data_IF_594306572725
#
_entry.id   IF_594306572725
#
_cell.length_a   1.000
_cell.length_b   1.000
_cell.length_c   1.000
_cell.angle_alpha   90.00
_cell.angle_beta   90.00
_cell.angle_gamma   90.00
#
_symmetry.space_group_name_H-M   'P 1'
#
loop_
_entity.id
_entity.type
_entity.pdbx_description
1 polymer ?
#
# COMPACT_ATOMS: atom_id res chain seq x y z
N UNK A 1 26.42 -48.87 5.33
CA UNK A 1 26.07 -48.08 4.47
C UNK A 1 26.50 -46.55 4.48
N UNK A 2 27.49 -46.10 3.96
CA UNK A 2 28.28 -44.56 4.10
C UNK A 2 27.02 -43.67 3.34
N UNK A 3 26.68 -42.31 4.26
CA UNK A 3 26.74 -41.04 3.64
C UNK A 3 27.19 -40.51 2.19
N UNK A 4 26.72 -39.88 1.76
CA UNK A 4 27.01 -39.30 0.24
C UNK A 4 26.16 -38.56 -0.11
N UNK A 5 25.91 -37.43 1.01
CA UNK A 5 25.53 -36.00 0.82
C UNK A 5 26.53 -35.13 -0.56
N UNK A 6 25.94 -35.07 -1.49
CA UNK A 6 26.21 -34.61 -2.90
C UNK A 6 26.11 -32.17 -2.61
N UNK A 7 26.92 -31.76 -1.95
CA UNK A 7 27.03 -30.51 -1.81
C UNK A 7 27.97 -29.76 -3.42
N UNK A 8 27.47 -29.62 -4.44
CA UNK A 8 28.27 -28.83 -5.43
C UNK A 8 28.37 -27.58 -5.26
N UNK A 9 29.41 -26.80 -5.16
CA UNK A 9 29.09 -25.32 -5.14
C UNK A 9 28.69 -24.38 -6.39
N UNK A 10 28.51 -23.86 -6.55
CA UNK A 10 28.21 -22.43 -7.11
C UNK A 10 29.37 -21.05 -6.97
N UNK A 11 30.06 -21.17 -7.73
CA UNK A 11 31.33 -20.21 -8.54
C UNK A 11 30.81 -19.50 -9.11
N UNK A 12 30.71 -18.10 -8.57
CA UNK A 12 30.48 -16.83 -8.93
C UNK A 12 31.76 -16.22 -9.73
N UNK A 13 31.71 -16.18 -11.32
CA UNK A 13 32.65 -15.59 -11.64
C UNK A 13 32.99 -14.12 -12.08
N UNK A 14 33.61 -13.18 -11.62
CA UNK A 14 33.52 -11.71 -11.75
C UNK A 14 34.42 -11.87 -12.84
N UNK A 15 34.42 -11.73 -14.34
CA UNK A 15 35.67 -10.97 -15.20
C UNK A 15 34.51 -11.02 -16.58
N UNK A 16 34.47 -9.62 -17.28
CA UNK A 16 34.15 -9.60 -18.59
C UNK A 16 34.53 -7.66 -18.31
N UNK A 17 35.65 -8.02 -19.65
CA UNK A 17 35.95 -6.87 -20.29
C UNK A 17 35.64 -7.24 -21.72
N UNK A 18 34.70 -6.76 -22.53
CA UNK A 18 34.54 -6.88 -23.83
C UNK A 18 34.89 -5.38 -24.70
N UNK A 19 35.94 -5.70 -25.54
CA UNK A 19 36.63 -4.25 -26.40
C UNK A 19 35.83 -4.97 -27.93
N UNK A 20 35.37 -3.77 -28.47
CA UNK A 20 35.63 -3.32 -29.30
C UNK A 20 35.85 -4.22 -30.72
N UNK A 21 35.00 -3.57 -31.96
CA UNK A 21 36.00 -3.65 -33.34
C UNK A 21 35.41 -2.23 -33.98
N UNK A 22 36.59 -1.01 -34.28
CA UNK A 22 36.73 -0.29 -35.91
C UNK A 22 35.61 -0.28 -36.51
N UNK A 23 35.46 0.71 -37.56
CA UNK A 23 36.55 1.73 -37.98
C UNK A 23 35.93 3.21 -38.78
N UNK A 24 36.88 3.73 -38.64
CA UNK A 24 36.76 5.03 -39.32
C UNK A 24 36.35 5.12 -40.74
N UNK A 25 35.84 6.84 -40.85
CA UNK A 25 36.02 7.32 -41.49
C UNK A 25 36.22 9.46 -41.54
N UNK A 26 37.64 9.25 -41.97
CA UNK A 26 38.14 10.35 -42.86
C UNK A 26 37.33 11.94 -42.92
N UNK A 27 38.17 12.60 -42.63
CA UNK A 27 38.50 13.98 -43.22
C UNK A 27 37.65 15.05 -43.48
N UNK A 28 37.72 16.21 -42.93
CA UNK A 28 37.74 17.34 -43.39
C UNK A 28 39.07 18.77 -42.54
N UNK A 29 39.80 18.63 -43.33
CA UNK A 29 40.69 20.35 -43.45
C UNK A 29 39.76 20.99 -43.32
N UNK A 30 39.95 22.34 -42.26
CA UNK A 30 39.73 23.43 -42.78
C UNK A 30 39.96 24.41 -41.38
N UNK A 31 40.70 25.91 -41.46
CA UNK A 31 41.14 26.75 -40.71
C UNK A 31 41.16 26.93 -39.34
N UNK A 32 42.23 27.81 -39.01
CA UNK A 32 43.09 28.05 -37.45
C UNK A 32 41.90 29.76 -37.31
N UNK A 33 41.65 28.89 -35.39
CA UNK A 33 40.76 30.56 -35.13
C UNK A 33 41.60 30.22 -33.54
N UNK A 34 42.61 31.28 -33.52
CA UNK A 34 43.12 32.18 -32.33
C UNK A 34 41.71 32.44 -31.24
N UNK A 35 41.34 31.75 -30.25
CA UNK A 35 40.85 32.96 -29.15
C UNK A 35 40.89 32.55 -27.23
N UNK A 36 41.94 33.19 -27.00
CA UNK A 36 41.89 33.56 -25.61
C UNK A 36 41.35 32.34 -24.53
N UNK A 37 42.30 32.39 -23.80
CA UNK A 37 42.38 32.28 -22.20
C UNK A 37 41.38 33.29 -22.02
N UNK A 38 40.65 33.23 -20.83
CA UNK A 38 39.73 33.54 -20.38
C UNK A 38 39.66 33.56 -19.14
N UNK A 39 40.21 33.72 -18.06
CA UNK A 39 40.17 33.89 -16.42
C UNK A 39 39.14 34.43 -16.05
N UNK A 40 38.11 34.15 -15.73
CA UNK A 40 36.62 34.84 -15.06
C UNK A 40 37.19 35.45 -13.70
N UNK A 41 37.90 36.35 -13.56
CA UNK A 41 37.92 37.04 -12.18
C UNK A 41 36.46 37.37 -11.95
N UNK A 42 35.74 36.54 -11.82
CA UNK A 42 34.37 37.37 -10.81
C UNK A 42 34.94 38.11 -9.56
N UNK A 43 34.66 39.26 -9.89
CA UNK A 43 35.14 40.67 -8.35
C UNK A 43 33.85 40.40 -8.96
N UNK A 44 33.23 39.77 -7.12
CA UNK A 44 31.93 40.01 -6.84
C UNK A 44 31.69 41.52 -6.01
N UNK A 45 31.22 42.00 -6.55
CA UNK A 45 30.91 43.87 -5.67
C UNK A 45 29.77 43.25 -4.89
N UNK A 46 30.73 43.28 -3.40
CA UNK A 46 29.49 42.93 -2.48
C UNK A 46 28.75 43.42 -2.45
N UNK A 47 28.16 44.50 -2.69
CA UNK A 47 26.47 45.42 -2.72
C UNK A 47 25.74 43.93 -3.59
N UNK A 48 25.98 43.61 -4.69
CA UNK A 48 25.23 42.44 -5.37
C UNK A 48 25.47 41.12 -5.16
N UNK A 49 25.87 40.78 -3.83
CA UNK A 49 26.15 39.55 -3.05
C UNK A 49 25.26 40.29 -2.36
N UNK A 50 25.18 41.21 -1.08
CA UNK A 50 23.99 41.43 -0.26
C UNK A 50 23.01 41.38 -0.49
N UNK A 51 22.58 41.90 -2.00
CA UNK A 51 21.42 41.81 -2.14
C UNK A 51 20.86 40.16 -2.38
N UNK A 52 21.22 39.83 -3.24
CA UNK A 52 21.47 38.29 -3.20
C UNK A 52 21.10 37.57 -1.76
N UNK A 53 21.64 37.59 -0.99
CA UNK A 53 21.24 37.15 0.38
C UNK A 53 19.96 37.63 0.64
N UNK A 54 19.95 39.01 0.79
CA UNK A 54 19.00 39.64 1.36
C UNK A 54 17.23 39.28 0.69
N UNK A 55 17.49 38.97 -1.12
CA UNK A 55 16.01 38.15 -1.24
C UNK A 55 16.31 36.91 -1.45
N UNK A 56 17.06 36.19 -0.64
CA UNK A 56 16.98 34.74 -0.08
C UNK A 56 16.55 34.50 1.07
N UNK A 57 16.79 36.04 2.14
CA UNK A 57 16.41 35.47 3.24
C UNK A 57 14.95 36.21 3.48
N UNK A 58 14.48 37.10 2.37
CA UNK A 58 13.10 37.92 2.70
C UNK A 58 11.90 36.53 1.39
N UNK A 59 12.92 35.85 0.75
CA UNK A 59 12.20 35.04 -0.13
C UNK A 59 12.11 33.22 0.55
N UNK A 60 12.92 33.03 1.21
CA UNK A 60 13.16 31.65 2.25
C UNK A 60 12.30 31.49 3.48
N UNK A 61 11.39 32.17 3.76
CA UNK A 61 10.64 32.48 5.13
C UNK A 61 8.87 31.70 4.93
N UNK A 62 9.19 32.18 3.18
CA UNK A 62 7.38 31.42 2.90
C UNK A 62 7.13 30.39 2.34
N UNK A 63 8.70 29.63 1.82
CA UNK A 63 8.32 27.95 1.28
C UNK A 63 8.16 26.98 2.16
N UNK A 64 8.44 27.44 3.61
CA UNK A 64 8.80 26.16 4.26
C UNK A 64 6.83 26.29 5.06
N UNK A 65 5.83 26.81 5.25
CA UNK A 65 5.21 26.71 5.48
C UNK A 65 3.54 26.96 4.91
N UNK A 66 3.80 27.20 3.79
CA UNK A 66 3.24 27.61 2.53
C UNK A 66 2.66 25.99 2.00
N UNK A 67 3.91 25.43 1.52
CA UNK A 67 3.87 24.17 1.20
C UNK A 67 3.02 23.31 1.41
N UNK A 68 3.37 22.77 3.24
CA UNK A 68 1.98 21.92 4.05
C UNK A 68 0.68 22.31 4.18
N UNK A 69 -0.03 23.39 3.07
CA UNK A 69 -0.97 23.24 3.65
C UNK A 69 -1.02 23.83 2.01
N UNK A 70 -0.64 23.83 0.88
CA UNK A 70 -0.95 23.34 -0.83
C UNK A 70 -0.44 21.91 -0.67
N UNK A 71 0.11 21.07 -0.11
CA UNK A 71 -0.01 19.56 -0.38
C UNK A 71 -1.37 19.18 0.23
N UNK A 72 -2.01 19.13 1.17
CA UNK A 72 -2.76 19.01 1.59
C UNK A 72 -4.14 20.08 0.61
N UNK A 73 -3.76 20.72 -0.10
CA UNK A 73 -5.03 21.36 -1.34
C UNK A 73 -4.64 20.48 -2.77
N UNK A 74 -3.54 20.07 -3.00
CA UNK A 74 -2.95 19.28 -4.10
C UNK A 74 -3.50 18.07 -4.49
N UNK A 75 -3.68 17.29 -2.91
CA UNK A 75 -4.17 15.87 -3.17
C UNK A 75 -6.16 16.18 -3.51
N UNK A 76 -6.18 17.11 -3.35
CA UNK A 76 -8.20 17.45 -3.22
C UNK A 76 -8.63 17.22 -4.78
N UNK A 77 -7.53 17.56 -5.92
CA UNK A 77 -8.05 17.31 -7.43
C UNK A 77 -7.16 16.19 -8.14
N UNK A 78 -7.49 14.96 -7.49
CA UNK A 78 -6.93 13.69 -8.32
C UNK A 78 -8.34 13.05 -7.99
N UNK A 79 -8.61 12.75 -9.36
CA UNK A 79 -10.61 12.04 -9.67
C UNK A 79 -10.68 11.11 -8.61
N UNK A 80 -12.08 11.00 -7.89
CA UNK A 80 -12.30 9.64 -6.89
C UNK A 80 -11.47 8.92 -6.15
N UNK A 81 -12.52 8.93 -4.74
CA UNK A 81 -12.39 8.76 -3.86
C UNK A 81 -10.91 8.74 -2.40
N UNK A 82 -10.89 9.30 -2.61
CA UNK A 82 -9.72 10.10 -1.65
C UNK A 82 -10.28 10.08 -0.13
N UNK A 83 -10.56 8.67 0.11
CA UNK A 83 -10.77 8.88 2.10
C UNK A 83 -9.90 8.96 2.73
N UNK A 84 -8.76 9.42 3.64
CA UNK A 84 -7.81 9.78 4.25
C UNK A 84 -7.42 8.04 4.24
N UNK A 85 -5.99 7.55 3.82
CA UNK A 85 -5.72 5.71 4.17
C UNK A 85 -5.35 6.46 5.67
N UNK A 86 -6.08 5.32 6.81
CA UNK A 86 -5.98 5.55 8.02
C UNK A 86 -5.32 3.96 8.23
N UNK A 87 -3.57 3.81 8.55
CA UNK A 87 -3.07 2.64 8.93
C UNK A 87 -3.65 2.16 9.93
N UNK A 88 -3.60 2.77 10.59
CA UNK A 88 -4.55 1.85 11.94
C UNK A 88 -6.00 3.05 11.83
N UNK A 89 -7.24 2.22 12.54
CA UNK A 89 -8.10 2.98 13.40
C UNK A 89 -7.67 3.44 14.50
N UNK A 90 -7.71 4.91 14.60
CA UNK A 90 -7.64 5.79 15.88
C UNK A 90 -8.62 6.69 15.56
N UNK A 91 -9.57 6.64 16.78
CA UNK A 91 -10.49 7.98 16.17
C UNK A 91 -12.08 7.39 16.20
N UNK A 92 -12.87 8.33 15.84
CA UNK A 92 -14.20 7.48 15.57
C UNK A 92 -14.35 7.33 14.26
N UNK A 93 -14.92 5.95 13.65
CA UNK A 93 -14.76 5.45 12.42
C UNK A 93 -16.38 6.11 11.53
N UNK A 94 -15.92 6.41 10.56
CA UNK A 94 -17.26 6.92 9.44
C UNK A 94 -17.20 6.31 7.80
N UNK A 95 -18.56 6.17 7.90
CA UNK A 95 -18.80 5.36 6.22
C UNK A 95 -17.87 6.54 5.30
N UNK A 96 -17.45 5.04 5.02
CA UNK A 96 -16.35 5.14 3.48
C UNK A 96 -14.81 5.27 4.34
N UNK A 97 -14.31 5.26 5.44
CA UNK A 97 -13.30 5.38 5.97
C UNK A 97 -12.23 4.06 5.58
N UNK A 98 -11.19 4.02 4.97
CA UNK A 98 -10.23 3.30 3.78
C UNK A 98 -9.04 2.78 5.39
N UNK A 99 -8.79 1.60 5.65
CA UNK A 99 -7.78 1.04 6.96
C UNK A 99 -6.64 0.14 5.87
N UNK A 100 -5.42 0.09 6.36
CA UNK A 100 -4.75 -1.00 6.18
C UNK A 100 -3.78 -0.40 4.78
N UNK A 101 -3.11 -1.36 3.49
CA UNK A 101 -2.63 -0.48 2.88
C UNK A 101 -2.98 0.32 1.77
N UNK A 102 -2.24 1.28 1.39
CA UNK A 102 -2.62 2.51 0.39
C UNK A 102 -3.13 1.82 -0.81
N UNK A 103 -2.45 0.77 -1.22
CA UNK A 103 -2.17 0.02 -2.98
C UNK A 103 -3.38 -1.36 -3.11
N UNK A 104 -4.33 -0.40 -3.35
CA UNK A 104 -6.20 -1.68 -3.83
C UNK A 104 -5.28 -2.82 -4.26
N UNK A 105 -4.53 -2.58 -5.81
CA UNK A 105 -3.97 -2.94 -6.62
C UNK A 105 -2.87 -4.60 -6.18
N UNK A 106 -2.66 -4.31 -4.83
CA UNK A 106 -1.46 -5.40 -4.39
C UNK A 106 -2.45 -6.63 -4.04
N UNK A 107 -4.33 -6.13 -3.83
CA UNK A 107 -5.01 -7.70 -3.19
C UNK A 107 -5.82 -7.72 -4.46
N UNK A 108 -5.85 -9.36 -4.98
CA UNK A 108 -6.52 -9.85 -6.02
C UNK A 108 -8.19 -10.13 -5.68
N UNK A 109 -8.23 -10.36 -4.42
CA UNK A 109 -9.53 -10.80 -4.14
C UNK A 109 -10.62 -9.86 -3.25
N UNK A 110 -11.77 -9.57 -3.43
CA UNK A 110 -12.02 -8.62 -2.54
C UNK A 110 -13.36 -9.31 -2.33
N UNK A 111 -14.19 -9.13 -1.18
CA UNK A 111 -15.51 -9.52 -0.26
C UNK A 111 -15.89 -8.59 0.09
N UNK A 112 -17.59 -8.00 0.47
CA UNK A 112 -18.23 -7.47 1.35
C UNK A 112 -19.10 -8.15 2.19
N UNK A 113 -19.38 -7.79 3.38
CA UNK A 113 -20.06 -8.33 4.34
C UNK A 113 -20.08 -7.84 6.09
N UNK A 114 -20.97 -8.61 6.70
CA UNK A 114 -21.28 -7.91 7.61
C UNK A 114 -20.18 -8.43 9.02
N UNK A 115 -19.10 -7.72 9.23
CA UNK A 115 -18.08 -8.17 10.29
C UNK A 115 -18.40 -8.71 11.32
N UNK A 116 -18.25 -10.20 11.99
CA UNK A 116 -18.12 -10.61 13.20
C UNK A 116 -16.62 -10.98 13.74
N UNK A 117 -16.82 -11.04 15.06
CA UNK A 117 -15.24 -12.58 15.42
C UNK A 117 -16.09 -13.83 15.58
N UNK A 118 -14.57 -14.67 15.43
CA UNK A 118 -15.06 -16.01 14.97
C UNK A 118 -14.18 -15.94 13.74
N UNK A 119 -13.53 -17.85 14.28
CA UNK A 119 -12.70 -18.08 12.65
C UNK A 119 -13.68 -19.79 12.93
N UNK A 120 -13.83 -20.54 12.08
CA UNK A 120 -13.90 -22.00 12.07
C UNK A 120 -12.73 -23.30 12.23
N UNK A 121 -12.95 -23.71 13.39
CA UNK A 121 -12.46 -24.90 13.86
C UNK A 121 -10.76 -24.76 13.95
N UNK A 122 -10.29 -23.05 14.46
CA UNK A 122 -8.87 -22.47 14.57
C UNK A 122 -8.64 -22.42 13.04
N UNK A 123 -9.50 -21.99 12.29
CA UNK A 123 -9.02 -21.15 10.76
C UNK A 123 -9.82 -19.73 10.77
N UNK A 124 -8.67 -18.73 10.83
CA UNK A 124 -9.20 -17.38 10.54
C UNK A 124 -9.17 -16.72 12.40
N UNK A 125 -9.75 -15.45 12.26
CA UNK A 125 -10.10 -14.49 13.26
C UNK A 125 -11.13 -14.22 13.17
N UNK A 126 -12.10 -13.45 12.24
CA UNK A 126 -12.94 -13.19 11.85
C UNK A 126 -13.73 -13.95 11.07
N UNK A 127 -14.96 -13.48 10.57
CA UNK A 127 -15.86 -13.64 9.31
C UNK A 127 -16.81 -12.95 9.22
N UNK A 128 -16.76 -12.59 7.45
CA UNK A 128 -18.00 -11.66 7.25
C UNK A 128 -19.25 -12.85 6.77
N UNK A 129 -20.17 -12.60 7.17
CA UNK A 129 -21.58 -12.85 7.10
C UNK A 129 -22.25 -12.27 6.21
N UNK A 130 -22.68 -12.95 4.71
CA UNK A 130 -23.16 -12.75 4.24
C UNK A 130 -24.50 -13.39 3.47
N UNK A 131 -25.51 -12.40 2.42
CA UNK A 131 -26.60 -13.25 1.97
C UNK A 131 -26.24 -15.10 1.40
N UNK A 132 -26.77 -16.04 2.07
CA UNK A 132 -26.15 -17.05 1.89
C UNK A 132 -25.89 -17.83 2.78
N UNK A 133 -25.74 -17.42 3.82
CA UNK A 133 -25.91 -18.28 5.28
C UNK A 133 -23.73 -18.86 5.05
N UNK A 134 -23.78 -20.08 6.43
CA UNK A 134 -22.56 -20.56 5.94
C UNK A 134 -21.46 -21.27 4.79
N UNK A 135 -22.37 -21.02 3.86
CA UNK A 135 -21.93 -21.75 2.37
C UNK A 135 -20.66 -20.32 1.81
N UNK A 136 -21.78 -18.78 2.08
CA UNK A 136 -21.12 -17.87 1.48
C UNK A 136 -20.20 -16.78 2.13
N UNK A 137 -19.91 -17.54 4.02
CA UNK A 137 -18.92 -16.81 4.72
C UNK A 137 -17.80 -16.84 4.57
N UNK A 138 -17.11 -15.79 4.46
CA UNK A 138 -15.84 -15.41 4.24
C UNK A 138 -14.91 -15.55 5.23
N UNK A 139 -13.97 -16.52 5.99
CA UNK A 139 -13.02 -16.04 7.34
C UNK A 139 -12.19 -15.66 6.65
N UNK A 140 -11.22 -14.87 7.77
CA UNK A 140 -10.67 -13.84 7.46
C UNK A 140 -9.41 -14.35 8.52
N UNK A 141 -8.16 -13.65 8.18
CA UNK A 141 -7.17 -13.35 8.95
C UNK A 141 -6.56 -11.71 8.75
N UNK A 142 -6.39 -11.17 10.14
CA UNK A 142 -6.03 -9.76 9.74
C UNK A 142 -4.18 -10.14 9.63
N UNK A 143 -3.60 -9.26 8.10
CA UNK A 143 -2.49 -8.93 8.19
C UNK A 143 -1.69 -7.41 8.31
N UNK A 144 -2.78 -6.54 8.01
CA UNK A 144 -2.57 -5.36 8.24
C UNK A 144 -3.34 -4.29 8.86
N UNK A 145 -4.06 -4.60 9.05
CA UNK A 145 -4.84 -4.12 10.13
C UNK A 145 -6.08 -4.72 10.70
N UNK A 146 -6.18 -3.36 12.42
CA UNK A 146 -6.94 -4.59 13.00
C UNK A 146 -8.40 -4.44 12.79
N UNK A 147 -8.71 -5.85 12.39
CA UNK A 147 -10.30 -6.11 12.36
C UNK A 147 -11.07 -5.95 13.81
N UNK A 148 -10.90 -6.25 14.91
CA UNK A 148 -11.57 -5.80 15.85
C UNK A 148 -12.08 -4.89 15.88
N UNK A 149 -11.50 -3.89 15.21
CA UNK A 149 -11.93 -2.60 15.64
C UNK A 149 -13.65 -2.03 14.25
N UNK A 150 -13.59 -3.17 13.47
CA UNK A 150 -14.79 -2.98 12.11
C UNK A 150 -15.93 -4.12 12.90
N UNK A 151 -15.52 -4.62 14.08
CA UNK A 151 -16.95 -5.55 14.55
C UNK A 151 -18.38 -4.87 14.62
N UNK A 152 -18.80 -5.28 14.04
CA UNK A 152 -20.26 -5.37 14.01
C UNK A 152 -20.78 -4.30 12.68
N UNK A 153 -19.65 -3.77 12.24
CA UNK A 153 -20.09 -3.11 10.49
C UNK A 153 -19.72 -3.77 9.17
N UNK A 154 -20.30 -3.34 8.43
CA UNK A 154 -20.68 -3.65 7.24
C UNK A 154 -19.42 -2.95 6.62
N UNK A 155 -18.57 -3.91 6.03
CA UNK A 155 -17.43 -3.46 5.67
C UNK A 155 -16.76 -4.47 4.61
N UNK A 156 -16.20 -3.56 3.35
CA UNK A 156 -15.22 -3.99 2.17
C UNK A 156 -14.26 -4.68 2.59
N UNK A 157 -13.67 -5.69 2.03
CA UNK A 157 -12.19 -5.92 2.33
C UNK A 157 -11.76 -6.29 1.49
N UNK A 158 -10.22 -5.95 1.48
CA UNK A 158 -9.23 -6.78 0.08
C UNK A 158 -8.07 -7.89 0.39
N UNK A 159 -8.06 -8.87 -0.15
CA UNK A 159 -6.96 -9.76 0.29
C UNK A 159 -6.63 -10.78 -0.27
N UNK A 160 -5.97 -11.86 0.04
CA UNK A 160 -5.66 -12.94 -1.19
C UNK A 160 -6.39 -14.24 -0.63
N UNK A 161 -7.12 -14.29 -1.32
CA UNK A 161 -7.95 -15.84 -0.67
C UNK A 161 -6.82 -16.88 -0.57
N UNK A 162 -6.99 -18.29 0.32
CA UNK A 162 -6.78 -19.48 0.40
C UNK A 162 -7.66 -20.45 0.56
N UNK A 163 -6.82 -21.93 0.13
CA UNK A 163 -7.12 -23.07 0.62
C UNK A 163 -7.85 -22.85 2.50
N UNK A 164 -8.58 -22.73 2.73
CA UNK A 164 -8.78 -23.48 4.00
C UNK A 164 -8.71 -25.02 3.95
N UNK A 165 -8.02 -25.76 5.05
CA UNK A 165 -8.59 -26.84 5.67
C UNK A 165 -9.93 -27.03 6.39
N UNK A 166 -10.19 -25.93 6.39
CA UNK A 166 -12.03 -26.38 7.05
C UNK A 166 -12.71 -25.10 6.33
N UNK A 167 -12.43 -23.97 6.48
CA UNK A 167 -12.93 -23.04 5.63
C UNK A 167 -12.78 -22.82 4.03
N UNK A 168 -13.95 -22.87 3.41
CA UNK A 168 -14.45 -23.14 2.19
C UNK A 168 -14.10 -21.88 1.52
N UNK A 169 -14.07 -20.77 2.19
CA UNK A 169 -13.20 -19.58 1.75
C UNK A 169 -12.51 -19.01 3.23
N UNK A 170 -11.34 -18.64 3.54
CA UNK A 170 -10.36 -18.23 3.75
C UNK A 170 -9.41 -17.17 3.25
N UNK A 171 -9.57 -16.07 4.18
CA UNK A 171 -8.70 -14.82 3.42
C UNK A 171 -7.76 -13.95 3.85
N UNK A 172 -6.50 -13.42 3.92
CA UNK A 172 -5.72 -12.73 4.57
C UNK A 172 -6.06 -11.41 3.74
N UNK A 173 -6.55 -10.39 4.73
CA UNK A 173 -7.32 -8.91 4.54
C UNK A 173 -5.76 -8.50 5.33
N UNK A 174 -5.57 -7.73 4.04
CA UNK A 174 -4.63 -6.70 3.72
C UNK A 174 -5.79 -4.80 4.07
N UNK A 175 -6.46 -4.79 3.52
CA UNK A 175 -7.56 -3.69 3.20
C UNK A 175 -8.55 -3.66 3.34
N UNK A 176 -9.16 -2.60 4.67
CA UNK A 176 -10.41 -2.58 4.84
C UNK A 176 -11.49 -1.51 4.40
N UNK A 177 -12.29 -1.14 3.88
CA UNK A 177 -13.37 0.10 3.35
C UNK A 177 -14.37 -0.30 4.20
N UNK A 178 -15.09 0.61 5.40
CA UNK A 178 -16.47 0.97 6.47
C UNK A 178 -17.48 1.48 5.10
N UNK A 179 -18.64 0.26 5.03
CA UNK A 179 -19.63 0.84 4.15
C UNK A 179 -20.62 1.23 5.00
N UNK A 180 -20.73 0.74 6.12
CA UNK A 180 -21.51 1.00 7.66
C UNK A 180 -21.35 0.99 8.53
N UNK A 181 -21.38 2.07 9.20
CA UNK A 181 -21.18 1.96 10.99
C UNK A 181 -21.84 1.53 11.52
N UNK A 182 -23.28 1.39 11.47
CA UNK A 182 -24.89 0.87 11.78
C UNK A 182 -25.03 -0.42 11.18
N UNK A 183 -24.02 -1.40 10.81
CA UNK A 183 -24.72 -2.15 10.03
C UNK A 183 -25.67 -3.28 10.60
N UNK A 184 -26.53 -3.94 10.35
CA UNK A 184 -27.42 -4.85 11.13
C UNK A 184 -27.29 -6.17 10.27
N UNK A 185 -26.59 -7.72 11.06
CA UNK A 185 -26.69 -9.02 10.25
C UNK A 185 -27.49 -8.95 9.67
N UNK A 186 -27.28 -10.10 8.65
CA UNK A 186 -28.15 -10.57 7.27
C UNK A 186 -29.05 -11.42 7.95
N UNK A 187 -30.21 -11.15 7.37
CA UNK A 187 -31.00 -11.86 8.34
C UNK A 187 -31.34 -13.42 8.10
N UNK A 188 -30.91 -14.09 7.35
CA UNK A 188 -30.63 -15.28 7.02
C UNK A 188 -29.23 -15.92 8.06
N UNK A 189 -28.31 -15.18 8.54
CA UNK A 189 -27.25 -15.51 9.36
C UNK A 189 -27.42 -16.04 10.94
N UNK A 190 -28.75 -16.12 11.48
CA UNK A 190 -29.13 -16.19 12.49
C UNK A 190 -30.18 -17.02 13.04
N UNK A 191 -29.63 -18.45 12.44
CA UNK A 191 -30.26 -19.86 12.55
C UNK A 191 -29.29 -20.99 12.49
N UNK A 192 -28.38 -20.77 13.32
CA UNK A 192 -27.48 -22.36 13.91
C UNK A 192 -27.05 -22.22 15.41
N UNK A 193 -28.05 -21.89 16.57
CA UNK A 193 -28.14 -22.35 17.20
C UNK A 193 -28.99 -21.95 18.22
N UNK A 194 -30.74 -23.14 18.08
CA UNK A 194 -31.35 -22.89 19.22
C UNK A 194 -32.29 -24.04 18.63
N UNK A 195 -32.12 -25.85 18.98
CA UNK A 195 -33.17 -26.91 18.35
C UNK A 195 -32.70 -27.66 18.95
N UNK A 196 -32.51 -27.47 20.57
CA UNK A 196 -33.10 -28.60 21.60
C UNK A 196 -33.24 -28.24 22.79
N UNK A 197 -34.35 -28.22 23.48
CA UNK A 197 -34.74 -28.97 24.10
C UNK A 197 -36.69 -28.67 24.33
N UNK A 198 -37.58 -29.85 24.81
CA UNK A 198 -38.76 -29.72 24.90
C UNK A 198 -39.85 -30.28 23.82
N UNK A 199 -39.21 -31.71 23.79
CA UNK A 199 -40.15 -32.55 23.43
C UNK A 199 -40.62 -34.26 24.40
N UNK A 200 -41.54 -33.90 24.91
CA UNK A 200 -42.08 -35.25 25.94
C UNK A 200 -41.44 -34.75 27.35
N UNK A 201 -42.54 -35.25 28.24
CA UNK A 201 -43.90 -35.67 28.19
C UNK A 201 -44.79 -35.14 28.94
#
# INVERSE_FOLDING_TARGET
>A
MQDSFHVHEMTFDSNAPDQTPESDKVSSLFAPRNSQEGESSMKANNKMFIVLCVLVLLGGSATGVGLSKLRAKETSNAGESGVPLQQVATGVIHNGDVFGNPEEKDFKDSAEGYLEIGGLEGEGSHHLLREGGASQTVYLTSSSTDLDKFQGMQVKVWGETFKGQKAGWLMDVGRVKVMEVNAQPPAGAQTTGTNSEGGGE
#
